data_IF_667867868210
#
_entry.id   IF_667867868210
#
_cell.length_a   1.000
_cell.length_b   1.000
_cell.length_c   1.000
_cell.angle_alpha   90.00
_cell.angle_beta   90.00
_cell.angle_gamma   90.00
#
_symmetry.space_group_name_H-M   'P 1'
#
loop_
_entity.id
_entity.type
_entity.pdbx_description
1 polymer ?
#
# COMPACT_ATOMS: atom_id res chain seq x y z
N UNK A 1 4.10 -1.17 12.78
CA UNK A 1 4.79 -2.87 11.92
C UNK A 1 5.24 -1.91 10.16
N UNK A 2 6.68 -2.06 10.29
CA UNK A 2 6.90 -1.81 8.39
C UNK A 2 6.44 -2.24 7.65
N UNK A 3 6.23 -1.34 6.55
CA UNK A 3 4.77 -1.49 5.74
C UNK A 3 5.79 -3.10 4.28
N UNK A 4 6.99 -2.66 4.07
CA UNK A 4 7.83 -3.76 3.36
C UNK A 4 7.67 -5.08 3.75
N UNK A 5 7.90 -5.15 4.94
CA UNK A 5 8.15 -6.36 5.97
C UNK A 5 6.51 -7.24 5.83
N UNK A 6 5.60 -6.11 6.17
CA UNK A 6 3.79 -7.16 6.13
C UNK A 6 4.01 -7.15 4.60
N UNK A 7 4.08 -6.42 3.44
CA UNK A 7 4.47 -6.58 1.61
C UNK A 7 4.88 -8.07 1.82
N UNK A 8 5.94 -8.33 1.87
CA UNK A 8 6.97 -9.59 1.82
C UNK A 8 5.82 -10.77 2.51
N UNK A 9 5.45 -11.15 3.95
CA UNK A 9 4.38 -11.53 4.33
C UNK A 9 3.36 -11.79 3.50
N UNK A 10 2.43 -10.58 2.89
CA UNK A 10 1.37 -11.23 2.48
C UNK A 10 1.45 -11.72 1.28
N UNK A 11 2.69 -11.36 0.45
CA UNK A 11 2.87 -12.28 -1.43
C UNK A 11 3.71 -14.00 -0.51
N UNK A 12 3.98 -14.03 0.52
CA UNK A 12 4.01 -15.30 0.71
C UNK A 12 3.09 -16.38 0.96
N UNK A 13 2.06 -15.40 1.43
CA UNK A 13 0.46 -15.75 1.59
C UNK A 13 -0.50 -15.27 0.70
N UNK A 14 0.24 -15.40 -0.40
CA UNK A 14 -1.09 -15.73 -1.65
C UNK A 14 -1.96 -14.44 -2.01
N UNK A 15 -1.75 -13.23 -0.90
CA UNK A 15 -2.14 -12.15 -1.32
C UNK A 15 -1.71 -10.96 -2.78
N UNK A 16 -2.29 -10.79 -3.51
CA UNK A 16 -1.64 -10.63 -4.94
C UNK A 16 -2.06 -8.93 -4.38
N UNK A 17 -0.92 -8.27 -5.03
CA UNK A 17 -1.23 -6.64 -5.13
C UNK A 17 -2.79 -6.38 -6.13
N UNK A 18 -3.34 -5.33 -5.51
CA UNK A 18 -4.51 -4.66 -6.66
C UNK A 18 -5.17 -3.60 -6.01
N UNK A 19 -4.17 -2.44 -6.75
CA UNK A 19 -4.60 -1.18 -7.05
C UNK A 19 -4.00 -0.36 -8.61
N UNK A 20 -4.93 0.16 -9.09
CA UNK A 20 -4.57 1.02 -9.68
C UNK A 20 -5.64 2.56 -9.80
N UNK A 21 -5.92 3.51 -9.31
CA UNK A 21 -4.86 4.83 -10.27
C UNK A 21 -5.00 6.22 -9.40
N UNK A 22 -3.66 6.10 -9.12
CA UNK A 22 -3.09 7.33 -9.07
C UNK A 22 -2.86 7.73 -10.77
N UNK A 23 -3.58 9.07 -10.69
CA UNK A 23 -3.84 9.25 -12.12
C UNK A 23 -2.17 10.17 -12.48
N UNK A 24 -1.55 10.39 -11.67
CA UNK A 24 -0.09 10.99 -11.31
C UNK A 24 0.48 11.03 -10.12
N UNK A 25 0.99 9.82 -10.18
CA UNK A 25 1.62 9.24 -8.54
C UNK A 25 3.09 10.51 -8.30
N UNK A 26 3.19 11.60 -7.22
CA UNK A 26 4.14 12.50 -6.82
C UNK A 26 4.77 12.10 -5.95
N UNK A 27 6.10 12.51 -5.00
CA UNK A 27 6.60 11.75 -3.93
C UNK A 27 6.36 10.26 -3.63
N UNK A 28 5.98 10.03 -2.67
CA UNK A 28 6.18 8.90 -2.23
C UNK A 28 5.83 7.92 -2.31
N UNK A 29 4.11 7.18 -3.55
CA UNK A 29 3.81 6.69 -4.46
C UNK A 29 4.75 6.85 -5.42
N UNK A 30 5.24 8.11 -5.96
CA UNK A 30 6.06 7.69 -7.28
C UNK A 30 7.29 6.81 -6.55
N UNK A 31 8.32 7.30 -5.76
CA UNK A 31 8.92 5.95 -5.35
C UNK A 31 8.42 4.57 -5.06
N UNK A 32 7.75 4.56 -4.51
CA UNK A 32 7.06 3.15 -4.17
C UNK A 32 6.99 2.52 -5.70
N UNK A 33 5.81 3.01 -6.75
CA UNK A 33 5.80 2.86 -7.98
C UNK A 33 7.37 2.66 -8.96
N UNK A 34 8.38 3.46 -8.75
CA UNK A 34 9.87 3.26 -9.09
C UNK A 34 10.16 1.70 -8.57
N UNK A 35 9.92 1.36 -7.82
CA UNK A 35 10.33 -0.06 -7.01
C UNK A 35 9.84 -1.34 -7.52
N UNK A 36 8.66 -1.21 -8.01
CA UNK A 36 7.43 -2.00 -8.25
C UNK A 36 5.96 -2.19 -7.06
N UNK A 37 5.84 -1.33 -6.54
CA UNK A 37 5.32 -1.87 -5.37
C UNK A 37 3.54 -0.92 -6.52
N UNK A 38 2.83 -1.74 -6.68
CA UNK A 38 1.76 -1.36 -7.71
C UNK A 38 -0.11 -1.55 -6.57
N UNK A 39 0.68 -1.83 -5.70
CA UNK A 39 -0.85 -2.19 -4.56
C UNK A 39 -1.50 -0.65 -3.96
N UNK A 40 -0.70 0.47 -4.75
CA UNK A 40 -1.04 1.82 -4.20
C UNK A 40 -2.48 2.40 -4.75
N UNK A 41 -3.46 2.62 -3.92
CA UNK A 41 -4.40 3.02 -4.42
C UNK A 41 -4.46 4.81 -4.13
N UNK A 42 -3.90 5.42 -3.01
CA UNK A 42 -3.89 6.85 -3.43
C UNK A 42 -2.39 6.87 -1.81
N UNK A 43 -2.35 8.32 -2.17
CA UNK A 43 -0.68 8.51 -0.72
C UNK A 43 -1.71 10.36 -1.13
N UNK A 44 -0.89 10.55 0.31
CA UNK A 44 -2.13 11.85 0.55
C UNK A 44 -0.89 12.88 1.11
N UNK A 45 -0.40 14.10 0.65
CA UNK A 45 0.37 15.35 0.75
C UNK A 45 -0.21 15.82 2.03
N UNK A 46 0.32 16.10 3.30
CA UNK A 46 0.19 16.70 4.51
C UNK A 46 -0.04 15.86 5.61
N UNK A 47 -0.99 14.73 5.24
CA UNK A 47 -1.04 13.91 6.83
C UNK A 47 -0.48 12.78 6.55
N UNK A 48 0.73 12.09 5.34
CA UNK A 48 1.71 11.55 4.65
C UNK A 48 1.26 10.14 5.26
N UNK A 49 -0.18 9.84 4.61
CA UNK A 49 -0.67 8.18 4.64
C UNK A 49 -0.88 7.93 3.26
N UNK A 50 -0.98 6.63 3.48
CA UNK A 50 -0.87 5.83 2.04
C UNK A 50 -1.82 4.53 2.36
N UNK A 51 -2.29 4.11 1.65
CA UNK A 51 -3.49 3.14 1.22
C UNK A 51 -3.10 2.28 -0.06
N UNK A 52 -2.78 0.82 0.92
CA UNK A 52 -2.78 -0.33 -0.49
C UNK A 52 -3.70 -1.07 -0.38
N UNK A 53 -4.40 -1.91 -1.14
CA UNK A 53 -5.08 -2.94 -1.90
C UNK A 53 -4.62 -4.30 -1.92
N UNK A 54 -4.70 -5.63 -1.36
CA UNK A 54 -4.50 -6.74 -1.83
C UNK A 54 -5.69 -7.39 -2.26
N UNK A 55 -5.45 -8.43 -2.89
CA UNK A 55 -6.79 -9.25 -3.51
C UNK A 55 -6.56 -11.17 -2.87
N UNK A 56 -7.25 -11.64 -2.73
CA UNK A 56 -7.23 -13.10 -2.21
C UNK A 56 -8.26 -13.92 -2.37
N UNK A 57 -8.79 -14.73 -3.32
CA UNK A 57 -10.02 -14.75 -3.56
C UNK A 57 -10.89 -13.97 -3.60
N UNK A 58 -12.26 -14.07 -2.79
CA UNK A 58 -13.48 -13.45 -2.78
C UNK A 58 -13.18 -11.97 -1.66
N UNK A 59 -11.61 -12.44 -1.16
CA UNK A 59 -11.38 -11.00 0.03
C UNK A 59 -10.52 -10.23 -0.67
N UNK A 60 -10.69 -9.07 0.12
CA UNK A 60 -10.03 -7.48 -0.45
C UNK A 60 -9.19 -7.44 1.03
N UNK A 61 -8.32 -6.84 1.12
CA UNK A 61 -7.59 -5.91 2.26
C UNK A 61 -7.10 -4.97 1.67
N UNK A 62 -7.41 -4.00 2.66
CA UNK A 62 -7.06 -2.44 2.52
C UNK A 62 -5.88 -2.03 3.58
N UNK A 63 -5.03 -1.63 3.21
CA UNK A 63 -3.52 -1.35 4.41
C UNK A 63 -3.57 0.07 4.49
N UNK A 64 -3.23 1.24 5.39
CA UNK A 64 -3.11 1.99 6.10
C UNK A 64 -1.66 2.36 6.51
N UNK A 65 -0.83 3.16 5.54
CA UNK A 65 0.48 3.45 6.23
C UNK A 65 0.64 4.91 6.63
N UNK A 66 1.36 5.36 7.73
CA UNK A 66 1.98 6.70 7.75
C UNK A 66 3.44 6.46 7.37
N UNK A 67 4.06 7.75 6.96
CA UNK A 67 5.26 8.34 6.85
C UNK A 67 5.84 8.94 5.44
N UNK A 68 6.86 9.59 5.53
CA UNK A 68 7.11 10.45 4.50
C UNK A 68 8.11 9.44 3.39
N UNK A 69 8.75 8.56 3.73
CA UNK A 69 9.82 7.69 2.81
C UNK A 69 9.18 6.67 2.91
N UNK A 70 9.61 5.73 1.95
CA UNK A 70 9.15 4.84 1.38
C UNK A 70 9.24 3.43 2.63
N UNK A 71 10.60 3.84 3.71
CA UNK A 71 11.87 2.93 4.36
C UNK A 71 10.96 2.95 5.92
N UNK A 72 10.53 4.46 5.71
CA UNK A 72 9.73 4.94 6.99
C UNK A 72 7.94 4.18 7.29
N UNK A 73 7.28 4.01 6.36
CA UNK A 73 5.80 3.13 5.88
C UNK A 73 5.81 2.43 7.29
N UNK A 74 4.82 3.17 8.36
CA UNK A 74 4.29 2.38 9.22
C UNK A 74 2.69 1.92 9.25
N UNK A 75 2.47 0.43 9.36
CA UNK A 75 1.08 0.31 8.96
C UNK A 75 0.56 0.41 10.58
N UNK A 76 -0.76 1.84 10.42
CA UNK A 76 -1.66 1.76 11.41
C UNK A 76 -3.25 0.52 11.24
N UNK A 77 -3.21 0.59 9.93
CA UNK A 77 -4.62 -0.06 9.75
C UNK A 77 -4.44 -1.33 8.83
N UNK A 78 -5.04 -2.29 8.81
CA UNK A 78 -6.17 -3.23 8.12
C UNK A 78 -7.52 -2.76 8.18
N UNK A 79 -8.41 -3.50 6.94
CA UNK A 79 -9.53 -3.21 6.59
C UNK A 79 -9.61 -4.55 5.73
N UNK A 80 -10.63 -5.12 6.17
CA UNK A 80 -11.22 -6.47 4.79
C UNK A 80 -12.20 -5.76 3.65
N UNK A 81 -12.24 -4.45 3.37
CA UNK A 81 -13.47 -3.94 2.73
C UNK A 81 -12.11 -3.00 1.44
N UNK A 82 -12.32 -2.96 0.62
CA UNK A 82 -11.57 -2.28 -0.88
C UNK A 82 -12.73 -1.78 -1.17
N UNK A 83 -12.81 -0.07 -1.42
CA UNK A 83 -13.92 0.59 -2.21
C UNK A 83 -14.20 0.79 -3.51
#
# INVERSE_FOLDING_TARGET
>A
MPFLAARSVLLQHDWKPSAAKEMQPVGTALELENIGIVEIERCTQGVQYCEFHYKKDNECLGITTTGEEVEDLIIDAWDFECQ
#
